data_IF_043123238045
#
_entry.id   IF_043123238045
#
_cell.length_a   1.000
_cell.length_b   1.000
_cell.length_c   1.000
_cell.angle_alpha   90.00
_cell.angle_beta   90.00
_cell.angle_gamma   90.00
#
_symmetry.space_group_name_H-M   'P 1'
#
loop_
_entity.id
_entity.type
_entity.pdbx_description
1 polymer ?
#
# COMPACT_ATOMS: atom_id res chain seq x y z
N UNK A 1 31.01 -17.48 11.80
CA UNK A 1 29.87 -16.85 11.53
C UNK A 1 29.59 -17.30 10.42
N UNK A 2 28.53 -18.18 10.45
CA UNK A 2 27.59 -19.39 9.43
C UNK A 2 26.86 -18.37 8.85
N UNK A 3 26.59 -18.03 7.20
CA UNK A 3 25.92 -17.53 6.40
C UNK A 3 24.08 -18.08 6.95
N UNK A 4 23.17 -17.30 7.08
CA UNK A 4 21.81 -17.70 7.07
C UNK A 4 21.67 -18.52 5.72
N UNK A 5 21.02 -19.13 5.64
CA UNK A 5 20.73 -20.63 4.79
C UNK A 5 19.63 -19.95 4.33
N UNK A 6 19.24 -19.32 2.98
CA UNK A 6 17.68 -19.63 2.47
C UNK A 6 17.13 -20.74 2.19
N UNK A 7 16.69 -21.31 2.26
CA UNK A 7 15.92 -22.35 1.57
C UNK A 7 15.57 -22.09 0.44
N UNK A 8 16.00 -23.11 -0.88
CA UNK A 8 15.77 -22.50 -2.10
C UNK A 8 13.92 -22.45 -2.63
N UNK A 9 13.11 -21.39 -2.92
CA UNK A 9 12.29 -21.43 -3.13
C UNK A 9 11.39 -22.60 -4.40
N UNK A 10 10.46 -23.46 -3.57
CA UNK A 10 10.23 -25.02 -4.56
C UNK A 10 8.80 -24.08 -4.90
N UNK A 11 8.53 -24.03 -6.32
CA UNK A 11 7.38 -23.71 -7.22
C UNK A 11 5.81 -23.50 -6.42
N UNK A 12 5.68 -23.23 -5.48
CA UNK A 12 4.43 -23.46 -4.43
C UNK A 12 4.12 -21.61 -4.25
N UNK A 13 4.83 -20.50 -4.60
CA UNK A 13 5.22 -19.53 -4.01
C UNK A 13 4.38 -18.43 -4.08
N UNK A 14 2.82 -18.69 -3.49
CA UNK A 14 2.08 -17.63 -3.54
C UNK A 14 1.77 -16.61 -1.85
N UNK A 15 3.09 -17.41 -1.40
CA UNK A 15 3.11 -16.30 -0.73
C UNK A 15 3.43 -14.71 -0.49
N UNK A 16 2.35 -13.97 0.27
CA UNK A 16 2.79 -12.91 0.22
C UNK A 16 2.24 -11.87 1.85
N UNK A 17 3.03 -11.07 2.24
CA UNK A 17 2.55 -10.13 2.98
C UNK A 17 1.45 -9.17 3.30
N UNK A 18 0.76 -9.23 4.44
CA UNK A 18 -0.51 -8.33 4.44
C UNK A 18 -0.23 -7.36 5.79
N UNK A 19 -1.11 -6.30 5.61
CA UNK A 19 -0.88 -5.22 6.25
C UNK A 19 -1.97 -5.41 7.16
N UNK A 20 -1.43 -5.83 8.67
CA UNK A 20 -2.50 -5.41 10.08
C UNK A 20 -2.64 -4.14 10.30
N UNK A 21 -3.57 -3.05 10.04
CA UNK A 21 -3.56 -1.72 9.73
C UNK A 21 -4.33 -1.53 11.69
N UNK A 22 -3.81 -1.46 12.68
CA UNK A 22 -4.54 -1.25 14.12
C UNK A 22 -5.44 0.58 13.88
N UNK A 23 -6.38 -0.12 14.69
CA UNK A 23 -7.50 1.51 15.14
C UNK A 23 -7.00 2.71 15.59
N UNK A 24 -6.95 3.71 15.32
CA UNK A 24 -7.04 4.80 15.70
C UNK A 24 -7.59 5.63 15.18
N UNK A 25 -7.48 6.83 15.87
CA UNK A 25 -8.40 8.48 15.68
C UNK A 25 -7.16 8.60 14.87
N UNK A 26 -7.98 10.55 14.37
CA UNK A 26 -7.16 10.71 13.03
C UNK A 26 -5.98 11.32 13.54
N UNK A 27 -5.67 12.21 14.46
CA UNK A 27 -4.57 12.60 15.18
C UNK A 27 -3.41 11.72 15.68
N UNK A 28 -3.79 10.29 15.76
CA UNK A 28 -2.56 9.25 16.66
C UNK A 28 -1.61 8.22 15.35
N UNK A 29 -0.55 8.13 15.64
CA UNK A 29 0.25 7.86 14.96
C UNK A 29 0.04 6.42 13.85
N UNK A 30 0.32 5.84 13.14
CA UNK A 30 -0.46 4.48 12.65
C UNK A 30 0.68 3.49 12.79
N UNK A 31 -0.22 2.52 13.53
CA UNK A 31 0.37 1.42 14.10
C UNK A 31 0.08 0.35 13.13
N UNK A 32 1.15 -0.64 12.88
CA UNK A 32 0.94 -1.79 12.06
C UNK A 32 1.68 -2.99 12.54
N UNK A 33 1.36 -4.64 11.80
CA UNK A 33 1.87 -5.43 11.97
C UNK A 33 2.18 -5.80 10.66
N UNK A 34 3.39 -6.65 10.46
CA UNK A 34 2.74 -7.83 9.30
C UNK A 34 3.01 -9.48 9.31
N UNK A 35 1.77 -9.95 8.27
CA UNK A 35 1.90 -10.83 7.97
C UNK A 35 2.48 -11.73 7.28
N UNK A 36 2.87 -12.96 7.28
CA UNK A 36 2.94 -13.19 5.63
C UNK A 36 1.65 -14.81 5.69
N UNK A 37 0.68 -14.91 4.76
CA UNK A 37 -0.05 -16.17 4.15
C UNK A 37 0.31 -16.25 2.82
N UNK A 38 0.05 -17.74 2.51
CA UNK A 38 -0.55 -18.21 1.22
C UNK A 38 -1.48 -17.64 0.44
N UNK A 39 -1.64 -17.16 -0.85
CA UNK A 39 -3.00 -17.11 -1.01
C UNK A 39 -4.04 -18.74 -1.20
N UNK A 40 -3.18 -19.45 -1.46
CA UNK A 40 -3.68 -20.89 -1.81
C UNK A 40 -4.42 -20.83 -0.47
N UNK A 41 -4.42 -20.12 0.57
CA UNK A 41 -5.58 -20.53 1.84
C UNK A 41 -6.52 -19.74 1.87
N UNK A 42 -7.13 -18.94 0.43
CA UNK A 42 -7.76 -17.73 0.40
C UNK A 42 -7.95 -16.89 1.68
N UNK A 43 -7.00 -16.07 2.11
CA UNK A 43 -7.10 -15.27 3.28
C UNK A 43 -7.99 -13.84 2.84
N UNK A 44 -8.38 -13.61 3.59
CA UNK A 44 -9.19 -12.37 3.69
C UNK A 44 -8.53 -11.16 4.06
N UNK A 45 -8.60 -10.33 2.40
CA UNK A 45 -7.72 -9.21 3.06
C UNK A 45 -8.34 -8.36 1.70
N UNK A 46 -7.82 -6.27 2.17
CA UNK A 46 -8.20 -5.74 1.20
C UNK A 46 -6.89 -5.26 0.69
N UNK A 47 -7.04 -4.80 -0.42
CA UNK A 47 -6.08 -4.19 -1.63
C UNK A 47 -5.53 -2.58 -1.83
N UNK A 48 -5.06 -2.20 -1.85
CA UNK A 48 -4.99 -0.86 -1.62
C UNK A 48 -4.42 -0.30 -3.01
N UNK A 49 -4.92 0.48 -3.88
CA UNK A 49 -4.98 1.10 -5.27
C UNK A 49 -4.49 2.50 -4.93
N UNK A 50 -3.23 3.03 -4.93
CA UNK A 50 -3.00 4.60 -4.72
C UNK A 50 -2.07 5.25 -6.07
N UNK A 51 -2.20 6.36 -6.10
CA UNK A 51 -1.55 7.78 -6.63
C UNK A 51 -0.17 7.51 -6.02
N UNK A 52 0.75 7.14 -6.83
CA UNK A 52 2.22 6.81 -6.19
C UNK A 52 2.46 7.97 -5.88
N UNK A 53 2.41 9.58 -6.28
CA UNK A 53 2.30 10.75 -5.54
C UNK A 53 3.91 11.20 -6.16
N UNK A 54 4.81 11.66 -4.62
CA UNK A 54 5.51 12.68 -5.06
C UNK A 54 6.42 11.65 -4.27
N UNK A 55 7.17 10.73 -4.70
CA UNK A 55 7.89 9.39 -4.13
C UNK A 55 9.19 10.20 -3.27
N UNK A 56 9.82 11.55 -3.07
CA UNK A 56 10.68 11.85 -2.14
C UNK A 56 9.98 12.50 -0.74
N UNK A 57 8.46 12.63 -0.92
CA UNK A 57 7.89 12.82 0.31
C UNK A 57 8.18 11.64 1.53
N UNK A 58 8.57 11.40 2.99
CA UNK A 58 8.31 9.97 3.60
C UNK A 58 7.43 10.71 4.93
N UNK A 59 6.86 9.69 5.16
CA UNK A 59 6.06 10.15 6.72
C UNK A 59 6.75 8.88 7.66
N UNK A 60 6.06 8.77 8.75
CA UNK A 60 6.93 7.83 9.37
C UNK A 60 5.70 6.89 9.53
N UNK A 61 5.23 5.52 9.97
CA UNK A 61 4.33 4.40 10.68
C UNK A 61 5.14 3.86 11.63
N UNK A 62 4.40 3.26 12.45
CA UNK A 62 5.06 2.24 13.18
C UNK A 62 4.69 0.92 12.85
N UNK A 63 5.66 -0.28 12.18
CA UNK A 63 5.21 -1.82 11.57
C UNK A 63 6.02 -2.36 12.25
N UNK A 64 5.20 -3.21 13.42
CA UNK A 64 6.08 -4.35 14.29
C UNK A 64 7.28 -3.72 15.00
N UNK A 65 6.90 -3.08 16.17
CA UNK A 65 7.38 -1.98 17.12
C UNK A 65 8.55 -0.96 16.14
N UNK A 66 8.39 -1.20 14.51
CA UNK A 66 9.64 0.13 14.47
C UNK A 66 9.39 0.95 13.43
N UNK A 67 10.08 2.18 13.62
CA UNK A 67 9.70 3.02 12.85
C UNK A 67 9.93 3.07 11.29
N UNK A 68 8.85 2.86 10.36
CA UNK A 68 9.13 2.83 8.56
C UNK A 68 9.16 3.96 8.00
N UNK A 69 9.55 4.36 6.70
CA UNK A 69 9.32 5.39 6.03
C UNK A 69 8.30 5.30 5.18
N UNK A 70 7.49 5.22 4.69
CA UNK A 70 6.32 5.45 3.36
C UNK A 70 6.30 6.33 2.82
N UNK A 71 5.83 6.50 1.51
CA UNK A 71 5.61 7.42 0.72
C UNK A 71 4.56 8.59 1.36
N UNK A 72 3.91 9.96 1.38
CA UNK A 72 3.39 10.45 1.74
C UNK A 72 2.04 9.77 1.74
N UNK A 73 1.69 8.99 -0.30
CA UNK A 73 0.85 9.03 -0.27
C UNK A 73 0.11 7.74 -0.20
N UNK A 74 0.90 6.81 0.51
CA UNK A 74 0.76 5.32 1.38
C UNK A 74 -0.20 5.75 2.73
N UNK A 75 0.86 6.64 3.53
CA UNK A 75 0.39 7.05 4.73
C UNK A 75 -0.98 7.78 4.57
N UNK A 76 -1.04 9.14 4.13
CA UNK A 76 -2.07 9.89 3.94
C UNK A 76 -3.71 8.39 3.35
N UNK A 77 -3.40 7.76 2.25
CA UNK A 77 -4.32 6.61 2.38
C UNK A 77 -4.71 5.32 3.68
N UNK A 78 -3.21 4.76 4.12
CA UNK A 78 -3.42 4.21 5.51
C UNK A 78 -4.46 5.25 6.72
N UNK A 79 -3.60 6.23 6.64
CA UNK A 79 -4.57 7.08 7.71
C UNK A 79 -6.19 6.88 7.28
N UNK A 80 -6.94 7.58 5.97
CA UNK A 80 -7.81 7.70 5.65
C UNK A 80 -8.87 6.10 5.55
N UNK A 81 -8.02 5.02 5.51
CA UNK A 81 -8.77 3.84 5.27
C UNK A 81 -8.87 3.42 7.01
N UNK A 82 -7.82 3.64 8.36
CA UNK A 82 -8.30 3.44 9.56
C UNK A 82 -9.08 3.51 10.16
N UNK A 83 -9.58 2.67 10.49
CA UNK A 83 -10.81 2.75 10.96
C UNK A 83 -10.22 2.98 12.70
N UNK A 84 -11.57 3.66 13.65
CA UNK A 84 -11.31 4.03 14.41
C UNK A 84 -11.58 2.96 15.61
N UNK A 85 -11.95 1.67 15.88
CA UNK A 85 -12.53 0.62 16.42
C UNK A 85 -11.52 -0.35 15.90
N UNK A 86 -11.56 -0.64 14.78
CA UNK A 86 -11.48 -2.13 14.39
C UNK A 86 -10.08 -2.32 13.42
N UNK A 87 -9.33 -3.43 13.59
CA UNK A 87 -7.91 -3.74 12.35
C UNK A 87 -8.56 -4.01 11.00
N UNK A 88 -7.64 -3.35 9.97
CA UNK A 88 -8.02 -3.77 8.79
C UNK A 88 -6.88 -4.69 8.31
N UNK A 89 -6.93 -5.43 7.23
CA UNK A 89 -5.88 -6.57 6.97
C UNK A 89 -5.86 -5.75 5.43
N UNK A 90 -4.77 -5.63 5.20
CA UNK A 90 -4.79 -4.55 4.34
C UNK A 90 -3.56 -5.17 3.04
N UNK A 91 -2.93 -5.12 2.03
CA UNK A 91 -2.32 -5.17 1.08
C UNK A 91 -1.75 -4.25 0.02
N UNK A 92 -0.31 -3.56 0.58
CA UNK A 92 -0.33 -2.14 -0.55
C UNK A 92 1.07 -2.21 -1.09
N UNK A 93 1.94 -2.55 -2.41
CA UNK A 93 2.74 -2.48 -2.96
C UNK A 93 4.15 -1.87 -2.62
N UNK A 94 4.19 -1.09 -2.30
CA UNK A 94 5.31 -0.26 -2.00
C UNK A 94 5.45 -0.83 -0.31
N UNK A 95 4.99 -1.72 0.49
CA UNK A 95 5.32 -1.80 1.86
C UNK A 95 4.92 -3.21 2.06
N UNK A 96 4.23 -4.00 1.41
CA UNK A 96 4.22 -5.81 1.28
C UNK A 96 4.71 -6.30 0.61
N UNK A 97 5.71 -5.89 -0.35
CA UNK A 97 7.05 -6.30 -1.02
C UNK A 97 8.29 -5.47 -0.27
N UNK A 98 9.16 -6.51 -0.33
CA UNK A 98 10.19 -6.37 -0.37
C UNK A 98 10.61 -5.84 -1.38
N UNK A 99 11.17 -4.22 -1.35
CA UNK A 99 11.38 -3.52 -2.50
C UNK A 99 12.75 -3.18 -2.82
N UNK A 100 13.83 -3.53 -1.75
CA UNK A 100 15.33 -3.79 -1.68
C UNK A 100 15.90 -5.21 -2.65
N UNK A 101 14.61 -5.92 -2.47
CA UNK A 101 15.44 -7.33 -2.79
C UNK A 101 14.23 -7.52 -4.51
N UNK A 102 15.57 -7.38 -5.41
CA UNK A 102 14.86 -7.58 -6.79
C UNK A 102 13.95 -9.04 -7.48
N UNK A 103 14.60 -10.16 -6.91
CA UNK A 103 14.58 -11.23 -6.67
C UNK A 103 12.44 -10.94 -6.19
N UNK A 104 12.51 -10.98 -5.21
CA UNK A 104 11.43 -11.52 -4.50
C UNK A 104 10.48 -10.03 -5.06
N UNK A 105 11.19 -9.05 -5.33
CA UNK A 105 9.69 -8.14 -6.37
C UNK A 105 9.32 -8.30 -7.76
N UNK A 106 10.71 -9.46 -8.15
CA UNK A 106 9.69 -9.32 -9.78
C UNK A 106 9.18 -10.70 -9.03
N UNK A 107 8.86 -11.83 -8.19
CA UNK A 107 8.10 -12.80 -7.76
C UNK A 107 6.83 -12.20 -6.87
N UNK A 108 6.55 -11.22 -6.39
CA UNK A 108 5.59 -10.62 -6.19
C UNK A 108 4.71 -9.44 -7.14
N UNK A 109 5.34 -9.17 -7.91
CA UNK A 109 5.04 -8.23 -9.00
C UNK A 109 4.44 -9.40 -10.12
N UNK A 110 4.59 -11.11 -10.26
CA UNK A 110 4.02 -11.93 -11.03
C UNK A 110 3.08 -12.29 -10.32
N UNK A 111 2.86 -11.86 -9.23
CA UNK A 111 1.39 -13.03 -8.37
C UNK A 111 0.40 -11.75 -8.22
N UNK A 112 0.89 -10.55 -8.57
CA UNK A 112 -0.41 -9.19 -8.17
C UNK A 112 -1.33 -9.52 -8.89
N UNK A 113 -1.63 -9.93 -10.35
CA UNK A 113 -2.99 -10.01 -10.27
C UNK A 113 -3.66 -11.00 -9.84
N UNK A 114 -3.14 -12.50 -9.43
CA UNK A 114 -3.79 -13.09 -8.24
C UNK A 114 -4.30 -12.35 -6.93
N UNK A 115 -3.47 -11.29 -6.51
CA UNK A 115 -3.61 -10.63 -5.29
C UNK A 115 -4.45 -9.86 -5.18
N UNK A 116 -5.00 -8.61 -6.89
CA UNK A 116 -5.91 -8.01 -6.83
C UNK A 116 -7.53 -9.12 -7.09
N UNK A 117 -6.99 -10.46 -7.68
CA UNK A 117 -8.50 -11.01 -7.85
C UNK A 117 -9.13 -11.55 -6.93
N UNK A 118 -8.02 -11.68 -5.80
CA UNK A 118 -8.77 -12.76 -4.55
C UNK A 118 -8.80 -11.86 -3.19
N UNK A 119 -8.57 -10.48 -3.62
CA UNK A 119 -9.00 -9.53 -2.49
C UNK A 119 -10.51 -9.54 -2.19
N UNK A 120 -11.20 -9.12 -1.02
CA UNK A 120 -12.33 -8.76 -0.70
C UNK A 120 -12.96 -7.46 -1.42
N UNK A 121 -11.97 -6.57 -1.30
CA UNK A 121 -12.01 -5.41 -1.68
C UNK A 121 -10.96 -4.40 -2.00
N UNK A 122 -10.93 -3.48 -3.77
CA UNK A 122 -9.87 -2.34 -3.95
C UNK A 122 -10.30 -1.15 -3.57
N UNK A 123 -9.18 -0.77 -2.53
CA UNK A 123 -9.42 0.77 -1.31
C UNK A 123 -8.71 1.73 -2.59
N UNK A 124 -9.18 2.75 -3.31
CA UNK A 124 -8.66 3.49 -4.41
C UNK A 124 -8.60 4.73 -3.19
N UNK A 125 -6.78 5.21 -3.43
CA UNK A 125 -6.98 6.39 -3.44
C UNK A 125 -6.27 7.65 -4.40
N UNK A 126 -6.86 8.50 -4.71
CA UNK A 126 -6.37 9.23 -5.42
C UNK A 126 -5.87 10.82 -4.92
N UNK A 127 -5.48 10.57 -4.33
CA UNK A 127 -4.67 11.64 -3.61
C UNK A 127 -5.75 13.42 -2.66
N UNK A 128 -5.41 14.06 -1.99
CA UNK A 128 -6.17 14.81 -1.67
C UNK A 128 -6.49 16.15 -2.71
N UNK A 129 -7.38 16.90 -2.81
CA UNK A 129 -7.76 17.85 -3.67
C UNK A 129 -6.72 19.64 -3.73
N UNK A 130 -5.78 19.01 -2.74
CA UNK A 130 -4.60 19.66 -3.13
C UNK A 130 -3.23 19.05 -3.60
N UNK A 131 -3.41 17.86 -4.13
CA UNK A 131 -2.49 17.31 -4.56
C UNK A 131 -2.80 16.45 -5.75
N UNK A 132 -3.93 17.31 -6.67
CA UNK A 132 -4.32 17.14 -7.79
C UNK A 132 -3.67 17.75 -8.50
N UNK A 133 -2.89 17.88 -9.82
CA UNK A 133 -2.63 18.96 -10.45
C UNK A 133 -4.45 19.14 -10.72
N UNK A 134 -4.13 20.48 -10.72
CA UNK A 134 -5.46 21.59 -10.77
C UNK A 134 -5.69 21.08 -12.11
N UNK A 135 -7.05 20.69 -12.66
CA UNK A 135 -7.09 20.62 -14.30
C UNK A 135 -7.31 22.46 -14.52
N UNK A 136 -6.40 22.11 -15.62
CA UNK A 136 -6.19 23.42 -16.50
C UNK A 136 -7.91 23.56 -17.19
N UNK A 137 -8.46 24.19 -16.14
CA UNK A 137 -9.93 24.40 -17.06
C UNK A 137 -9.74 25.57 -18.01
N UNK A 138 -9.15 25.07 -19.23
CA UNK A 138 -8.61 25.95 -20.47
C UNK A 138 -10.13 27.10 -20.59
N UNK A 139 -10.33 28.00 -20.08
CA UNK A 139 -11.19 29.03 -19.82
C UNK A 139 -11.69 29.59 -21.55
N UNK A 140 -12.57 28.73 -21.69
CA UNK A 140 -13.41 29.75 -22.99
C UNK A 140 -14.05 30.79 -22.70
N UNK A 141 -12.53 32.09 -22.96
CA UNK A 141 -13.15 33.01 -23.22
C UNK A 141 -13.94 33.53 -23.95
N UNK A 142 -15.48 33.59 -23.53
CA UNK A 142 -16.23 34.42 -24.49
C UNK A 142 -16.30 36.19 -24.45
N UNK A 143 -16.69 36.75 -25.40
CA UNK A 143 -16.72 37.76 -25.47
C UNK A 143 -15.92 38.22 -26.28
N UNK A 144 -15.43 39.47 -27.43
CA UNK A 144 -16.71 40.06 -27.63
C UNK A 144 -16.72 40.93 -29.29
N UNK A 145 -17.77 40.60 -30.12
CA UNK A 145 -17.31 41.47 -31.23
C UNK A 145 -17.41 43.05 -30.99
N UNK A 146 -17.46 43.95 -31.88
CA UNK A 146 -18.29 44.16 -32.96
C UNK A 146 -17.78 43.96 -34.84
#
# INVERSE_FOLDING_TARGET
MEPFKYDTLNALNTQIQLLMLHPGSWEEDIHCHFTTVSLDNFPEYETISYVWGDSTLRRPIIADGHCFLVTMGLEKALRRFRHPQASRIMWADAICINQQDSHERFQQVSVMGAIYKQCSEVQIWLGEENDLPLAQENGGGTGHSP
#
